data_IF_585932886548
#
_entry.id   IF_585932886548
#
_cell.length_a   1.000
_cell.length_b   1.000
_cell.length_c   1.000
_cell.angle_alpha   90.00
_cell.angle_beta   90.00
_cell.angle_gamma   90.00
#
_symmetry.space_group_name_H-M   'P 1'
#
loop_
_entity.id
_entity.type
_entity.pdbx_description
1 polymer ?
#
# COMPACT_ATOMS: atom_id res chain seq x y z
N UNK A 1 6.29 2.17 -14.99
CA UNK A 1 7.63 2.15 -13.94
C UNK A 1 7.84 3.50 -12.97
N UNK A 2 6.81 3.01 -12.18
CA UNK A 2 7.08 4.40 -10.80
C UNK A 2 8.08 4.89 -10.49
N UNK A 3 9.55 5.41 -10.99
CA UNK A 3 10.01 6.29 -10.10
C UNK A 3 9.82 7.08 -8.91
N UNK A 4 9.48 6.88 -7.65
CA UNK A 4 9.59 7.65 -6.33
C UNK A 4 10.44 7.68 -5.95
N UNK A 5 11.18 8.58 -5.75
CA UNK A 5 12.47 8.73 -4.84
C UNK A 5 11.84 9.03 -3.45
N UNK A 6 11.24 8.15 -2.53
CA UNK A 6 10.95 8.47 -1.14
C UNK A 6 11.59 8.09 -0.32
N UNK A 7 12.33 9.63 0.59
CA UNK A 7 13.14 9.44 1.17
C UNK A 7 12.91 9.27 2.47
N UNK A 8 13.97 8.30 3.42
CA UNK A 8 13.56 7.66 4.37
C UNK A 8 13.93 9.14 5.56
N UNK A 9 12.64 9.37 6.33
CA UNK A 9 12.59 10.05 7.19
C UNK A 9 13.82 10.18 8.34
N UNK A 10 14.54 9.36 8.45
CA UNK A 10 15.06 8.59 9.75
C UNK A 10 16.56 8.20 8.68
N UNK A 11 17.76 8.60 9.46
CA UNK A 11 19.39 7.94 9.02
C UNK A 11 19.40 8.70 7.53
N UNK A 12 20.56 7.93 7.50
CA UNK A 12 21.07 8.04 5.60
C UNK A 12 20.30 7.31 4.53
N UNK A 13 20.20 8.30 3.28
CA UNK A 13 19.09 7.65 2.61
C UNK A 13 19.45 6.18 1.88
N UNK A 14 18.57 5.24 1.90
CA UNK A 14 19.11 4.17 1.70
C UNK A 14 18.30 3.82 0.26
N UNK A 15 18.82 3.09 -0.69
CA UNK A 15 18.27 2.74 -1.59
C UNK A 15 17.54 1.49 -1.50
N UNK A 16 15.97 1.59 -2.11
CA UNK A 16 14.99 0.73 -1.59
C UNK A 16 14.97 0.57 -3.24
N UNK A 17 14.64 -1.05 -3.80
CA UNK A 17 14.24 -1.23 -5.16
C UNK A 17 13.33 -2.11 -4.76
N UNK A 18 12.65 -1.99 -5.83
CA UNK A 18 10.98 -2.41 -5.74
C UNK A 18 10.66 -2.87 -7.17
N UNK A 19 10.17 -4.19 -7.26
CA UNK A 19 9.50 -4.87 -8.13
C UNK A 19 7.72 -4.47 -8.26
N UNK A 20 7.26 -3.43 -9.28
CA UNK A 20 5.53 -3.27 -8.91
C UNK A 20 5.06 -4.86 -9.64
N UNK A 21 4.28 -5.03 -8.77
CA UNK A 21 3.39 -6.64 -9.39
C UNK A 21 1.71 -6.01 -9.24
N UNK A 22 1.13 -6.60 -10.19
CA UNK A 22 -0.46 -6.36 -10.29
C UNK A 22 -0.57 -4.67 -10.54
N UNK A 23 -0.26 -3.93 -11.27
CA UNK A 23 -0.79 -2.68 -11.35
C UNK A 23 -2.01 -2.89 -11.63
N UNK A 24 -3.13 -1.83 -11.15
CA UNK A 24 -4.48 -1.72 -11.18
C UNK A 24 -4.45 -0.37 -11.35
N UNK A 25 -4.92 0.66 -12.43
CA UNK A 25 -4.57 1.48 -13.06
C UNK A 25 -6.02 2.37 -13.87
N UNK A 26 -6.66 3.78 -13.31
CA UNK A 26 -8.04 4.34 -14.11
C UNK A 26 -6.91 5.04 -14.52
N UNK A 27 -7.74 5.35 -15.79
CA UNK A 27 -7.36 7.13 -16.59
C UNK A 27 -7.44 8.39 -15.55
N UNK A 28 -6.43 9.06 -15.46
CA UNK A 28 -6.13 9.67 -14.25
C UNK A 28 -7.06 11.04 -14.98
N UNK A 29 -7.71 11.75 -13.92
CA UNK A 29 -8.33 12.96 -14.44
C UNK A 29 -7.13 13.84 -15.03
N UNK A 30 -7.90 15.31 -15.69
CA UNK A 30 -7.14 16.12 -16.20
C UNK A 30 -6.67 16.54 -15.09
N UNK A 31 -5.35 17.26 -15.23
CA UNK A 31 -4.45 18.16 -14.03
C UNK A 31 -5.40 19.10 -14.00
N UNK A 32 -5.57 18.83 -12.35
CA UNK A 32 -5.77 20.55 -11.84
C UNK A 32 -5.03 21.73 -12.39
N UNK A 33 -5.71 22.52 -13.25
CA UNK A 33 -5.58 24.06 -13.58
C UNK A 33 -5.10 24.66 -12.62
N UNK A 34 -3.79 25.18 -12.10
CA UNK A 34 -3.66 26.20 -11.18
C UNK A 34 -2.92 25.38 -10.07
N UNK A 35 -2.51 24.51 -9.87
CA UNK A 35 -1.80 23.14 -9.66
C UNK A 35 -0.48 23.62 -9.13
N UNK A 36 0.83 22.54 -8.31
CA UNK A 36 1.67 23.01 -7.82
C UNK A 36 3.16 22.90 -9.43
N UNK A 37 2.16 22.93 -10.38
CA UNK A 37 2.78 23.42 -11.77
C UNK A 37 2.52 24.84 -12.30
N UNK A 38 2.53 25.81 -11.19
CA UNK A 38 2.31 27.11 -11.78
C UNK A 38 2.83 27.78 -10.80
N UNK A 39 2.79 27.13 -9.37
CA UNK A 39 2.69 27.89 -7.67
C UNK A 39 4.71 28.20 -8.12
N UNK A 40 4.85 29.24 -7.71
CA UNK A 40 6.53 29.82 -7.48
C UNK A 40 6.97 29.76 -6.05
N UNK A 41 8.06 29.27 -6.27
CA UNK A 41 8.86 27.87 -5.43
C UNK A 41 9.51 29.08 -4.07
N UNK A 42 8.74 29.75 -3.29
CA UNK A 42 9.21 30.87 -2.22
C UNK A 42 10.08 30.37 -1.23
N UNK A 43 10.11 28.89 -1.45
CA UNK A 43 11.03 27.97 -0.41
C UNK A 43 10.55 28.42 1.58
N UNK A 44 9.19 28.39 1.36
CA UNK A 44 8.85 28.75 2.22
C UNK A 44 7.22 27.61 3.04
N UNK A 45 6.55 27.69 1.77
CA UNK A 45 5.21 26.98 1.09
C UNK A 45 5.52 25.71 1.22
N UNK A 46 4.87 24.88 1.68
CA UNK A 46 4.85 23.25 1.06
C UNK A 46 4.03 23.60 0.36
N UNK A 47 3.79 22.59 -0.87
CA UNK A 47 2.58 22.62 -1.95
C UNK A 47 1.90 21.43 -1.50
N UNK A 48 0.56 21.85 -1.26
CA UNK A 48 -0.76 21.08 -1.62
C UNK A 48 -0.57 19.71 -2.04
N UNK A 49 -1.06 18.59 -1.04
CA UNK A 49 -0.81 17.29 -1.73
C UNK A 49 -2.17 17.43 -2.64
N UNK A 50 -1.76 16.37 -3.87
CA UNK A 50 -2.90 16.34 -4.58
C UNK A 50 -3.67 14.88 -4.70
N UNK A 51 -3.12 13.87 -3.96
CA UNK A 51 -3.36 12.73 -3.72
C UNK A 51 -2.95 12.07 -2.02
N UNK A 52 -3.76 11.14 -1.70
CA UNK A 52 -3.67 10.40 -0.64
C UNK A 52 -3.56 8.64 -0.70
N UNK A 53 -2.09 8.49 -0.43
CA UNK A 53 -1.37 7.15 -0.40
C UNK A 53 -1.97 6.51 0.97
N UNK A 54 -2.78 5.37 0.73
CA UNK A 54 -2.07 4.05 2.12
C UNK A 54 -0.90 3.38 1.01
N UNK A 55 -0.11 3.02 2.30
CA UNK A 55 1.09 1.74 2.05
C UNK A 55 1.23 0.57 3.10
N UNK A 56 0.54 -0.41 2.68
CA UNK A 56 0.61 -1.41 3.83
C UNK A 56 2.06 -2.18 3.86
N UNK A 57 2.86 -2.50 5.05
CA UNK A 57 3.82 -2.83 4.70
C UNK A 57 4.01 -4.24 5.46
N UNK A 58 4.37 -5.53 4.47
CA UNK A 58 4.23 -6.79 4.86
C UNK A 58 5.83 -7.62 5.14
N UNK A 59 5.66 -8.13 6.38
CA UNK A 59 7.28 -8.83 6.84
C UNK A 59 6.50 -10.71 6.67
N UNK A 60 6.49 -11.05 5.36
CA UNK A 60 6.40 -12.24 4.46
C UNK A 60 7.97 -13.08 5.24
N UNK A 61 7.22 -14.33 5.81
CA UNK A 61 8.01 -15.55 6.05
C UNK A 61 8.97 -16.14 4.75
N UNK A 62 10.09 -16.44 5.26
CA UNK A 62 10.87 -17.04 3.70
C UNK A 62 10.13 -18.45 3.18
N UNK A 63 9.82 -18.55 2.14
CA UNK A 63 9.15 -19.75 1.60
C UNK A 63 7.21 -19.25 1.19
N UNK A 64 6.87 -18.01 1.73
CA UNK A 64 5.73 -17.66 2.00
C UNK A 64 5.39 -17.15 0.76
N UNK A 65 6.43 -16.30 0.42
CA UNK A 65 6.16 -14.90 -0.68
C UNK A 65 5.21 -15.36 -1.99
N UNK A 66 5.18 -16.15 -2.75
CA UNK A 66 4.60 -16.75 -3.53
C UNK A 66 2.97 -17.12 -3.32
N UNK A 67 2.46 -17.65 -2.24
CA UNK A 67 1.50 -17.97 -1.93
C UNK A 67 0.92 -16.81 -1.35
N UNK A 68 1.68 -15.73 -0.74
CA UNK A 68 1.46 -14.34 -0.51
C UNK A 68 1.01 -13.38 -2.22
N UNK A 69 1.70 -13.39 -2.97
CA UNK A 69 1.19 -12.98 -4.04
C UNK A 69 0.39 -13.40 -4.69
N UNK A 70 0.07 -14.68 -4.72
CA UNK A 70 -0.62 -15.51 -5.16
C UNK A 70 -2.52 -14.93 -4.93
N UNK A 71 -2.39 -14.60 -3.51
CA UNK A 71 -3.30 -14.10 -2.64
C UNK A 71 -3.89 -13.09 -2.79
N UNK A 72 -2.74 -11.88 -3.58
CA UNK A 72 -3.17 -10.60 -4.06
C UNK A 72 -3.99 -11.29 -5.71
N UNK A 73 -2.75 -11.63 -6.42
CA UNK A 73 -3.59 -12.24 -7.42
C UNK A 73 -4.68 -12.67 -8.08
N UNK A 74 -5.30 -13.60 -7.14
CA UNK A 74 -6.41 -14.14 -7.04
C UNK A 74 -7.73 -13.45 -6.70
N UNK A 75 -7.49 -12.35 -6.14
CA UNK A 75 -9.20 -11.04 -5.91
C UNK A 75 -8.62 -10.61 -6.84
N UNK A 76 -10.26 -10.50 -7.62
CA UNK A 76 -11.23 -9.42 -8.33
C UNK A 76 -11.26 -8.19 -7.55
N UNK A 77 -10.19 -7.47 -8.24
CA UNK A 77 -10.12 -6.23 -7.96
C UNK A 77 -11.32 -5.25 -8.29
N UNK A 78 -11.97 -4.92 -7.24
CA UNK A 78 -13.23 -3.92 -6.98
C UNK A 78 -12.62 -2.50 -6.80
N UNK A 79 -11.62 -2.33 -6.47
CA UNK A 79 -10.79 -0.94 -6.58
C UNK A 79 -11.09 -0.02 -7.57
N UNK A 80 -11.15 -0.47 -9.03
CA UNK A 80 -11.07 0.33 -10.12
C UNK A 80 -12.46 1.55 -10.30
N UNK A 81 -13.17 0.58 -9.58
CA UNK A 81 -15.03 0.90 -9.82
C UNK A 81 -15.13 1.93 -8.12
N UNK A 82 -13.74 2.59 -7.47
CA UNK A 82 -14.91 3.38 -6.62
C UNK A 82 -14.29 4.44 -6.49
N UNK A 83 -14.97 5.63 -6.14
CA UNK A 83 -14.93 6.72 -6.09
C UNK A 83 -13.46 7.15 -5.28
N UNK A 84 -12.88 8.17 -6.56
CA UNK A 84 -11.30 8.69 -5.94
C UNK A 84 -10.69 7.57 -6.12
N UNK A 85 -10.54 6.36 -6.16
CA UNK A 85 -9.04 5.12 -6.91
C UNK A 85 -8.72 6.05 -7.81
N UNK A 86 -6.87 5.80 -7.74
CA UNK A 86 -6.46 6.08 -8.95
C UNK A 86 -5.43 5.60 -9.44
N UNK A 87 -4.78 4.68 -8.32
CA UNK A 87 -4.30 3.35 -8.86
C UNK A 87 -3.72 2.43 -7.64
N UNK A 88 -3.40 1.33 -7.96
CA UNK A 88 -2.69 0.62 -6.99
C UNK A 88 -1.62 -0.22 -7.45
N UNK A 89 -0.44 -0.80 -6.92
CA UNK A 89 0.53 -1.76 -7.26
C UNK A 89 0.89 -2.73 -5.50
N UNK A 90 1.12 -4.00 -6.04
CA UNK A 90 1.83 -4.64 -4.94
C UNK A 90 3.10 -4.69 -5.20
N UNK A 91 4.39 -4.15 -4.16
CA UNK A 91 5.49 -4.06 -4.30
C UNK A 91 6.22 -5.20 -3.70
N UNK A 92 7.46 -5.54 -4.09
CA UNK A 92 8.12 -6.73 -3.76
C UNK A 92 9.45 -6.03 -3.84
N UNK A 93 10.07 -6.25 -2.69
CA UNK A 93 11.57 -5.43 -2.22
C UNK A 93 12.77 -6.45 -2.54
N UNK A 94 13.13 -5.83 -3.66
CA UNK A 94 14.79 -6.18 -4.15
C UNK A 94 15.94 -6.50 -2.83
N UNK A 95 16.60 -7.79 -3.12
CA UNK A 95 17.06 -7.87 -1.81
C UNK A 95 16.70 -8.03 -0.10
N UNK A 96 17.36 -8.36 0.49
CA UNK A 96 17.17 -8.22 1.77
C UNK A 96 17.29 -6.95 3.09
N UNK A 97 15.70 -6.66 3.23
CA UNK A 97 15.10 -5.59 3.51
C UNK A 97 15.78 -5.74 5.57
N UNK A 98 16.61 -4.47 5.88
CA UNK A 98 16.75 -3.91 7.20
C UNK A 98 15.76 -3.49 7.81
N UNK A 99 15.05 -3.61 7.70
CA UNK A 99 13.45 -3.31 8.51
C UNK A 99 12.24 -4.79 8.39
N UNK A 100 12.85 -5.66 7.90
CA UNK A 100 12.66 -7.21 7.99
C UNK A 100 10.81 -6.74 6.74
N UNK A 101 10.47 -5.90 6.21
CA UNK A 101 9.85 -6.06 5.25
C UNK A 101 9.90 -5.84 4.01
N UNK A 102 9.40 -7.40 3.37
CA UNK A 102 9.83 -8.21 1.84
C UNK A 102 8.72 -7.14 1.28
N UNK A 103 7.26 -7.04 1.58
CA UNK A 103 6.06 -6.74 0.62
C UNK A 103 5.74 -5.33 1.02
N UNK A 104 4.56 -4.52 0.13
CA UNK A 104 4.13 -3.64 0.26
C UNK A 104 3.45 -3.73 -0.55
N UNK A 105 1.60 -2.87 -0.54
CA UNK A 105 1.04 -2.27 -0.88
C UNK A 105 0.95 -0.72 -1.36
N UNK A 106 0.78 -0.61 -2.12
CA UNK A 106 0.66 0.76 -2.28
C UNK A 106 -0.83 1.39 -3.51
N UNK A 107 -1.66 1.63 -2.75
CA UNK A 107 -2.88 2.63 -2.91
C UNK A 107 -3.10 3.80 -2.97
N UNK A 108 -3.25 4.37 -4.02
CA UNK A 108 -3.22 6.04 -4.31
C UNK A 108 -4.92 6.23 -4.92
N UNK A 109 -4.95 7.57 -4.02
CA UNK A 109 -6.50 8.13 -4.03
C UNK A 109 -6.51 9.59 -4.42
N UNK A 110 -7.64 9.86 -4.51
CA UNK A 110 -8.00 11.63 -4.82
C UNK A 110 -7.36 12.05 -3.62
N UNK A 111 -8.54 11.70 -2.39
CA UNK A 111 -8.38 12.22 -1.02
C UNK A 111 -8.40 11.34 -0.08
N UNK A 112 -8.42 11.80 1.43
CA UNK A 112 -8.35 10.97 2.78
C UNK A 112 -9.92 10.80 2.52
N UNK A 113 -10.63 10.98 1.79
CA UNK A 113 -12.41 11.30 2.54
C UNK A 113 -12.45 10.43 1.53
N UNK A 114 -12.15 9.95 0.14
CA UNK A 114 -12.48 8.79 -0.61
C UNK A 114 -11.98 7.65 -0.02
N UNK A 115 -10.55 7.69 0.82
CA UNK A 115 -10.05 6.47 1.63
C UNK A 115 -10.63 5.63 1.98
N UNK A 116 -11.01 6.75 3.13
CA UNK A 116 -11.86 6.48 4.59
C UNK A 116 -13.25 6.25 4.41
N UNK A 117 -13.97 6.77 2.83
CA UNK A 117 -15.28 6.14 2.25
C UNK A 117 -15.59 4.72 2.33
N UNK A 118 -14.35 4.45 1.31
CA UNK A 118 -14.02 2.96 0.82
C UNK A 118 -13.49 2.00 2.17
N UNK A 119 -12.80 2.43 3.12
CA UNK A 119 -12.54 1.70 4.00
C UNK A 119 -13.39 1.34 5.10
N UNK A 120 -14.73 2.19 4.94
CA UNK A 120 -16.12 2.13 5.77
C UNK A 120 -16.96 1.11 5.03
N UNK A 121 -16.64 1.44 4.06
CA UNK A 121 -17.44 -0.12 3.02
C UNK A 121 -17.66 -1.41 3.46
N UNK A 122 -18.70 -2.57 3.43
CA UNK A 122 -18.68 -3.69 3.55
C UNK A 122 -17.88 -4.39 2.17
N UNK A 123 -17.48 -4.34 1.43
CA UNK A 123 -16.15 -4.79 0.69
C UNK A 123 -15.33 -4.75 1.71
N UNK A 124 -14.54 -4.16 2.00
CA UNK A 124 -13.49 -4.25 3.35
C UNK A 124 -14.42 -4.82 4.58
N UNK A 125 -15.31 -4.85 4.74
CA UNK A 125 -16.13 -5.70 6.60
C UNK A 125 -15.79 -7.39 6.41
N UNK A 126 -15.87 -7.24 5.10
CA UNK A 126 -15.67 -9.10 4.72
C UNK A 126 -14.19 -9.76 5.22
N UNK A 127 -13.20 -8.97 4.94
CA UNK A 127 -11.37 -9.22 4.96
C UNK A 127 -11.15 -8.97 6.28
N UNK A 128 -9.80 -10.09 6.56
CA UNK A 128 -8.89 -9.51 7.42
C UNK A 128 -8.68 -8.30 7.51
N UNK A 129 -8.09 -7.69 8.84
CA UNK A 129 -7.95 -6.18 8.81
C UNK A 129 -6.81 -6.10 8.70
N UNK A 130 -5.66 -5.45 7.81
CA UNK A 130 -4.72 -4.81 8.26
C UNK A 130 -4.06 -4.58 9.71
N UNK A 131 -3.58 -5.81 10.68
CA UNK A 131 -2.91 -5.25 11.97
C UNK A 131 -4.04 -6.21 12.93
N UNK A 132 -4.95 -6.68 12.19
CA UNK A 132 -5.83 -7.23 13.20
C UNK A 132 -5.72 -8.82 13.25
N UNK A 133 -4.45 -9.00 14.44
CA UNK A 133 -4.24 -10.16 15.17
C UNK A 133 -6.09 -10.81 16.14
N UNK A 134 -5.84 -12.05 15.50
CA UNK A 134 -7.13 -12.81 16.46
C UNK A 134 -6.90 -11.99 18.07
N UNK A 135 -7.80 -12.22 18.62
CA UNK A 135 -7.62 -12.24 19.85
C UNK A 135 -7.17 -12.90 20.89
N UNK A 136 -6.51 -12.28 21.79
CA UNK A 136 -6.52 -12.93 23.14
C UNK A 136 -7.82 -13.85 23.74
N UNK A 137 -7.60 -14.87 23.92
CA UNK A 137 -8.55 -15.70 24.48
C UNK A 137 -8.32 -16.78 24.73
N UNK A 138 -7.88 -17.42 26.12
CA UNK A 138 -7.85 -18.44 26.92
C UNK A 138 -7.41 -19.72 26.85
N UNK A 139 -6.95 -20.12 28.00
CA UNK A 139 -6.15 -20.88 28.78
C UNK A 139 -6.17 -22.31 28.04
N UNK A 140 -4.94 -23.38 28.33
CA UNK A 140 -5.06 -24.54 28.63
C UNK A 140 -5.85 -25.74 27.30
N UNK A 141 -4.32 -26.70 27.39
CA UNK A 141 -5.34 -27.85 26.89
C UNK A 141 -4.05 -28.59 25.81
N UNK A 142 -3.34 -29.51 26.00
CA UNK A 142 -2.78 -30.48 25.53
C UNK A 142 -2.57 -31.27 23.66
N UNK A 143 -1.66 -30.92 23.27
CA UNK A 143 -1.44 -32.27 21.94
C UNK A 143 -2.54 -32.12 20.71
N UNK A 144 -2.20 -31.38 20.22
CA UNK A 144 -2.66 -31.16 18.45
C UNK A 144 -2.08 -30.72 17.12
N UNK A 145 -1.70 -30.86 16.50
CA UNK A 145 -1.26 -30.10 15.10
C UNK A 145 -2.09 -28.84 15.06
N UNK A 146 -1.62 -27.85 15.00
CA UNK A 146 -2.15 -26.27 14.73
C UNK A 146 -2.96 -26.58 13.65
N UNK A 147 -4.13 -26.61 13.87
CA UNK A 147 -5.51 -26.32 12.68
C UNK A 147 -5.75 -24.81 12.59
N UNK A 148 -4.64 -23.82 12.09
CA UNK A 148 -4.80 -22.99 10.73
C UNK A 148 -4.06 -23.09 9.69
N UNK A 149 -4.36 -22.00 8.72
CA UNK A 149 -3.38 -22.02 7.71
C UNK A 149 -2.06 -21.36 7.94
N UNK A 150 -0.83 -21.62 7.80
CA UNK A 150 0.22 -21.49 7.98
C UNK A 150 0.53 -19.91 8.76
N UNK A 151 1.01 -19.66 9.48
CA UNK A 151 1.02 -18.06 10.00
C UNK A 151 2.43 -17.62 8.72
N UNK A 152 1.51 -16.65 7.82
CA UNK A 152 2.53 -15.85 6.90
C UNK A 152 3.10 -14.69 7.10
N UNK A 153 3.23 -14.21 8.08
CA UNK A 153 3.98 -13.24 9.02
C UNK A 153 4.48 -13.18 9.48
N UNK A 154 6.02 -12.72 9.98
CA UNK A 154 6.78 -12.28 10.66
C UNK A 154 6.00 -11.50 12.15
N UNK A 155 5.99 -10.51 11.71
CA UNK A 155 4.88 -9.34 12.13
C UNK A 155 3.82 -9.15 11.42
N UNK A 156 2.89 -8.33 12.61
CA UNK A 156 1.53 -7.84 12.06
C UNK A 156 2.13 -6.83 10.69
N UNK A 157 1.27 -6.77 9.80
CA UNK A 157 1.30 -5.57 8.74
C UNK A 157 1.17 -4.89 9.38
N UNK A 158 2.18 -3.35 8.61
CA UNK A 158 2.15 -2.27 9.35
C UNK A 158 1.62 -0.96 8.32
N UNK A 159 0.81 -0.58 8.62
CA UNK A 159 0.10 0.64 7.56
C UNK A 159 0.95 1.87 7.70
N UNK A 160 0.88 2.56 6.71
CA UNK A 160 2.07 4.38 6.85
C UNK A 160 1.03 5.15 5.37
N UNK A 161 0.71 6.19 5.54
CA UNK A 161 -0.10 6.81 4.96
C UNK A 161 0.68 8.05 4.62
N UNK A 162 0.70 8.83 3.28
CA UNK A 162 0.82 9.83 2.56
C UNK A 162 0.25 10.87 2.20
N UNK A 163 0.36 12.36 2.05
CA UNK A 163 -0.26 12.96 1.07
C UNK A 163 0.63 13.17 0.38
N UNK A 164 0.44 13.09 -0.91
CA UNK A 164 1.93 13.55 -2.00
C UNK A 164 1.41 14.65 -3.34
N UNK A 165 2.21 14.54 -4.11
CA UNK A 165 1.64 15.07 -5.60
C UNK A 165 2.30 14.44 -6.40
N UNK A 166 1.67 13.69 -7.35
CA UNK A 166 1.58 12.76 -8.23
C UNK A 166 2.17 13.34 -9.71
N UNK A 167 3.67 13.20 -9.69
CA UNK A 167 4.14 13.63 -10.64
C UNK A 167 4.62 12.89 -12.07
N UNK A 168 4.33 11.99 -12.07
CA UNK A 168 4.74 11.00 -13.18
C UNK A 168 3.15 9.75 -13.68
N UNK A 169 2.44 10.73 -14.44
CA UNK A 169 1.14 9.82 -14.85
C UNK A 169 1.48 9.59 -16.80
N UNK A 170 0.99 7.93 -17.05
CA UNK A 170 1.02 7.98 -18.26
C UNK A 170 -0.63 7.91 -18.53
N UNK A 171 -0.76 8.27 -20.17
CA UNK A 171 -2.31 8.14 -20.38
C UNK A 171 -2.85 6.99 -20.11
N UNK A 172 -2.44 5.93 -19.65
CA UNK A 172 -2.76 4.43 -19.40
C UNK A 172 -3.05 4.27 -17.35
N UNK A 173 -2.65 5.63 -16.83
CA UNK A 173 -2.45 5.48 -15.69
C UNK A 173 -1.01 4.71 -14.81
N UNK A 174 -0.97 4.73 -13.69
CA UNK A 174 -0.32 4.61 -12.63
C UNK A 174 0.74 3.12 -13.74
#
# INVERSE_FOLDING_TARGET
MVLATMQNTKGKPKVALWDGLLPVSVVPPAPTPGGWREVEADGKAMLDGEVYVAMNRFSVLPGMESGFEQRFASRESTLASRDGFQGFLLLRRDGAPDDGFTHSTLSVWRDKAAFEAWRGSEDRAGKPKPGGGGGAGGADGEGGPPKGPPQMFAKPPEPSFYEGILVLESARGI
#
